data_IF_344321503268
#
_entry.id   IF_344321503268
#
_cell.length_a   1.000
_cell.length_b   1.000
_cell.length_c   1.000
_cell.angle_alpha   90.00
_cell.angle_beta   90.00
_cell.angle_gamma   90.00
#
_symmetry.space_group_name_H-M   'P 1'
#
loop_
_entity.id
_entity.type
_entity.pdbx_description
1 polymer ?
#
# COMPACT_ATOMS: atom_id res chain seq x y z
N UNK A 1 12.01 -9.87 8.41
CA UNK A 1 12.49 -8.52 8.71
C UNK A 1 13.48 -8.27 9.15
N UNK A 2 14.45 -8.13 8.77
CA UNK A 2 15.82 -7.62 9.54
C UNK A 2 15.79 -5.75 9.73
N UNK A 3 15.79 -5.45 11.42
CA UNK A 3 15.25 -4.30 11.13
C UNK A 3 17.27 -3.87 11.97
N UNK A 4 17.02 -2.81 12.18
CA UNK A 4 18.47 -2.09 12.59
C UNK A 4 18.17 -1.06 13.41
N UNK A 5 18.52 -0.51 14.51
CA UNK A 5 18.26 0.82 15.89
C UNK A 5 19.61 1.72 15.59
N UNK A 6 20.62 0.89 14.51
CA UNK A 6 21.69 2.26 14.29
C UNK A 6 21.84 2.59 12.63
N UNK A 7 21.59 3.98 12.63
CA UNK A 7 21.17 4.69 11.44
C UNK A 7 22.41 5.65 11.30
N UNK A 8 23.27 5.71 10.00
CA UNK A 8 24.28 7.06 10.02
C UNK A 8 23.70 7.65 8.97
N UNK A 9 23.44 9.36 8.95
CA UNK A 9 23.17 10.13 7.68
C UNK A 9 24.09 10.79 7.58
N UNK A 10 23.94 11.53 6.34
CA UNK A 10 25.04 12.72 5.75
C UNK A 10 24.47 13.65 5.73
N UNK A 11 25.24 14.87 5.40
CA UNK A 11 24.88 16.34 5.09
C UNK A 11 24.21 16.07 3.95
N UNK A 12 23.42 17.19 3.22
CA UNK A 12 22.40 16.95 2.20
C UNK A 12 23.11 17.46 0.82
N UNK A 13 23.96 17.05 -0.28
CA UNK A 13 24.20 17.31 -1.02
C UNK A 13 23.65 18.27 -2.53
N UNK A 14 24.49 19.16 -3.37
CA UNK A 14 23.29 19.49 -4.64
C UNK A 14 23.81 18.24 -5.53
N UNK A 15 23.35 17.34 -6.19
CA UNK A 15 23.37 16.72 -7.49
C UNK A 15 24.06 17.51 -8.76
N UNK A 16 25.19 17.65 -9.02
CA UNK A 16 25.89 18.32 -9.99
C UNK A 16 25.74 18.15 -11.19
N UNK A 17 25.38 16.53 -11.66
CA UNK A 17 25.11 16.04 -12.55
C UNK A 17 23.68 16.05 -12.95
N UNK A 18 22.92 16.84 -12.34
CA UNK A 18 21.26 17.33 -12.40
C UNK A 18 20.96 18.36 -13.66
N UNK A 19 20.69 18.67 -14.89
CA UNK A 19 20.06 19.83 -15.51
C UNK A 19 19.04 20.44 -14.60
N UNK A 20 18.55 20.53 -13.57
CA UNK A 20 17.62 20.88 -12.84
C UNK A 20 18.21 20.87 -11.19
N UNK A 21 18.00 21.66 -10.47
CA UNK A 21 18.64 21.88 -9.09
C UNK A 21 18.12 20.48 -8.40
N UNK A 22 18.78 19.41 -8.09
CA UNK A 22 18.06 18.54 -7.19
C UNK A 22 19.40 18.03 -6.06
N UNK A 23 18.47 18.09 -4.85
CA UNK A 23 19.46 18.13 -3.80
C UNK A 23 19.35 16.36 -3.30
N UNK A 24 20.65 15.89 -3.10
CA UNK A 24 20.22 13.96 -2.84
C UNK A 24 20.78 14.10 -0.89
N UNK A 25 19.85 13.78 -0.49
CA UNK A 25 19.61 12.83 1.11
C UNK A 25 20.42 11.38 1.13
N UNK A 26 21.79 11.55 1.70
CA UNK A 26 22.09 9.60 1.73
C UNK A 26 22.50 9.26 3.71
N UNK A 27 21.59 8.08 3.70
CA UNK A 27 22.22 7.54 4.68
C UNK A 27 22.26 6.62 4.68
N UNK A 28 22.67 5.30 5.79
CA UNK A 28 23.03 4.28 6.07
C UNK A 28 21.89 3.56 6.95
N UNK A 29 21.62 2.31 6.95
CA UNK A 29 20.84 1.67 8.03
C UNK A 29 21.05 -0.25 7.99
N UNK A 30 21.78 -0.69 8.72
CA UNK A 30 22.42 -2.22 9.00
C UNK A 30 23.79 -2.57 7.63
N UNK A 31 24.26 -1.43 7.93
CA UNK A 31 25.86 -1.49 6.40
C UNK A 31 25.20 -1.57 5.11
N UNK A 32 23.52 -1.15 4.50
CA UNK A 32 23.27 -0.64 3.23
C UNK A 32 23.36 0.86 3.21
N UNK A 33 23.94 1.39 2.25
CA UNK A 33 23.51 2.96 1.68
C UNK A 33 22.63 2.94 0.99
N UNK A 34 21.50 4.22 1.45
CA UNK A 34 20.59 4.48 0.48
C UNK A 34 20.79 5.84 0.22
N UNK A 35 19.89 6.66 -1.19
CA UNK A 35 19.93 7.68 -0.81
C UNK A 35 18.76 8.47 -1.51
N UNK A 36 18.11 9.56 -1.61
CA UNK A 36 16.99 10.37 -2.30
C UNK A 36 17.07 11.35 -2.29
N UNK A 37 16.52 11.90 -3.74
CA UNK A 37 16.84 13.21 -4.44
C UNK A 37 15.70 13.86 -4.11
N UNK A 38 16.03 15.18 -4.17
CA UNK A 38 14.88 16.30 -3.97
C UNK A 38 15.19 17.52 -4.79
N UNK A 39 13.82 18.03 -5.09
CA UNK A 39 14.05 19.67 -5.91
C UNK A 39 13.82 20.44 -5.67
N UNK A 40 14.03 20.50 -3.96
CA UNK A 40 14.72 21.74 -3.05
C UNK A 40 15.08 21.23 -1.82
N UNK A 41 16.37 22.16 -1.74
CA UNK A 41 17.32 21.58 -0.24
C UNK A 41 16.59 21.57 1.21
N UNK A 42 15.26 22.43 0.94
CA UNK A 42 13.84 22.70 2.10
C UNK A 42 13.60 21.28 2.29
N UNK A 43 12.97 21.06 0.53
CA UNK A 43 12.22 19.34 1.10
C UNK A 43 13.53 18.51 1.76
N UNK A 44 14.34 18.07 1.18
CA UNK A 44 15.29 17.52 1.47
C UNK A 44 15.77 17.13 3.26
N UNK A 45 15.82 18.60 3.77
CA UNK A 45 16.06 18.94 5.10
C UNK A 45 14.72 18.29 6.11
N UNK A 46 13.55 19.27 5.20
CA UNK A 46 12.46 18.84 6.08
C UNK A 46 12.65 17.35 6.33
N UNK A 47 12.47 16.64 5.29
CA UNK A 47 13.06 14.75 4.91
C UNK A 47 13.98 14.10 6.49
N UNK A 48 15.29 14.98 6.10
CA UNK A 48 16.08 14.92 7.04
C UNK A 48 16.17 14.83 8.68
N UNK A 49 15.40 16.12 8.49
CA UNK A 49 14.35 15.91 10.10
C UNK A 49 14.00 15.30 10.53
N UNK A 50 12.89 14.91 9.80
CA UNK A 50 12.09 13.67 10.20
C UNK A 50 12.50 12.34 10.37
N UNK A 51 13.69 11.92 9.66
CA UNK A 51 14.35 10.41 9.69
C UNK A 51 15.18 10.86 11.30
N UNK A 52 15.72 12.20 11.80
CA UNK A 52 17.03 12.49 12.76
C UNK A 52 15.76 12.52 13.77
N UNK A 53 14.60 12.42 13.83
CA UNK A 53 13.30 12.73 14.77
C UNK A 53 12.88 11.14 14.99
N UNK A 54 12.92 10.26 13.91
CA UNK A 54 12.60 8.57 14.43
C UNK A 54 13.93 8.10 15.27
N UNK A 55 15.08 8.37 14.79
CA UNK A 55 16.69 7.93 15.35
C UNK A 55 16.42 8.47 16.61
N UNK A 56 16.48 9.37 16.79
CA UNK A 56 16.06 10.07 18.39
C UNK A 56 14.90 9.08 19.21
N UNK A 57 14.19 8.52 18.42
CA UNK A 57 12.84 8.36 19.24
C UNK A 57 13.35 6.87 19.57
N UNK A 58 14.78 6.34 18.93
CA UNK A 58 15.09 5.03 19.27
C UNK A 58 14.26 3.80 18.38
N UNK A 59 13.50 4.54 17.18
CA UNK A 59 12.70 3.91 16.39
C UNK A 59 13.58 2.72 15.67
N UNK A 60 12.65 0.93 15.54
CA UNK A 60 13.67 0.15 14.53
C UNK A 60 13.50 0.96 13.09
N UNK A 61 14.67 0.74 11.68
CA UNK A 61 14.89 1.34 10.86
C UNK A 61 14.81 -0.11 9.71
N UNK A 62 14.08 -0.69 9.26
CA UNK A 62 13.85 -1.88 8.06
C UNK A 62 15.38 -1.45 7.32
N UNK A 63 15.92 -3.19 7.22
CA UNK A 63 17.39 -3.04 6.59
C UNK A 63 17.21 -2.72 4.90
N UNK A 64 15.89 -2.94 4.39
CA UNK A 64 15.38 -3.59 3.18
C UNK A 64 15.56 -2.25 2.08
N UNK A 65 14.71 -1.21 3.13
CA UNK A 65 14.16 0.02 2.79
C UNK A 65 15.18 1.42 3.32
N UNK A 66 15.54 0.88 4.25
CA UNK A 66 16.35 1.66 5.17
C UNK A 66 15.64 3.20 5.67
N UNK A 67 14.38 2.93 6.11
CA UNK A 67 13.51 3.41 6.24
C UNK A 67 12.58 3.20 7.41
N UNK A 68 13.28 4.45 8.48
CA UNK A 68 12.48 4.12 10.05
C UNK A 68 10.96 3.65 10.12
N UNK A 69 10.17 2.98 11.15
CA UNK A 69 9.03 2.53 10.94
C UNK A 69 7.72 3.52 11.22
N UNK A 70 7.94 4.63 12.08
CA UNK A 70 7.20 5.57 11.62
C UNK A 70 6.89 6.14 10.16
N UNK A 71 8.01 6.62 9.28
CA UNK A 71 8.21 6.72 8.10
C UNK A 71 7.22 5.81 7.12
N UNK A 72 7.78 4.38 7.26
CA UNK A 72 6.97 3.33 6.93
C UNK A 72 6.00 3.18 6.89
N UNK A 73 5.31 3.29 8.09
CA UNK A 73 4.00 3.64 8.72
C UNK A 73 3.06 4.36 8.06
N UNK A 74 3.78 5.74 7.70
CA UNK A 74 3.71 6.80 7.10
C UNK A 74 3.36 6.85 5.92
N UNK A 75 4.35 6.36 4.99
CA UNK A 75 4.19 6.28 3.42
C UNK A 75 3.30 5.12 3.51
N UNK A 76 2.90 3.83 3.86
CA UNK A 76 1.96 2.86 3.68
C UNK A 76 0.63 2.96 4.02
N UNK A 77 0.48 4.52 5.28
CA UNK A 77 -0.69 5.38 5.04
C UNK A 77 -1.37 5.67 4.68
N UNK A 78 -0.02 6.48 3.73
CA UNK A 78 -0.86 7.33 1.95
C UNK A 78 -0.84 6.22 1.23
N UNK A 79 -0.42 4.62 1.26
CA UNK A 79 -1.22 3.64 -0.02
C UNK A 79 -2.73 3.43 0.52
N UNK A 80 -3.78 3.17 -0.29
CA UNK A 80 -5.05 2.73 -0.03
C UNK A 80 -5.17 1.97 0.22
N UNK A 81 -4.48 0.87 -0.25
CA UNK A 81 -4.42 -1.03 0.13
C UNK A 81 -3.78 -0.78 1.85
N UNK A 82 -3.05 -0.04 2.51
CA UNK A 82 -2.72 -0.17 3.67
C UNK A 82 -3.73 0.34 4.37
N UNK A 83 -4.20 1.66 3.97
CA UNK A 83 -5.42 2.32 4.87
C UNK A 83 -7.11 1.41 5.08
N UNK A 84 -7.24 0.50 3.75
CA UNK A 84 -8.32 -0.27 3.96
C UNK A 84 -7.68 -1.39 4.98
N UNK A 85 -6.89 -1.98 4.89
CA UNK A 85 -6.75 -2.80 5.93
C UNK A 85 -6.92 -2.33 7.22
N UNK A 86 -6.20 -1.17 7.75
CA UNK A 86 -6.33 -0.47 9.12
C UNK A 86 -7.77 0.20 9.20
N UNK A 87 -8.69 0.99 8.29
CA UNK A 87 -9.83 0.80 8.22
C UNK A 87 -10.65 -0.48 8.14
N UNK A 88 -10.59 -1.70 7.79
CA UNK A 88 -11.27 -3.46 8.42
C UNK A 88 -11.09 -3.50 9.28
N UNK A 89 -9.68 -3.59 10.32
CA UNK A 89 -9.46 -3.79 11.45
C UNK A 89 -10.21 -2.91 12.16
N UNK A 90 -10.28 -1.56 12.25
CA UNK A 90 -11.07 -0.59 13.05
C UNK A 90 -13.08 -1.00 13.21
N UNK A 91 -12.94 -1.30 12.16
CA UNK A 91 -14.54 -2.20 12.38
C UNK A 91 -14.90 -3.61 13.02
N UNK A 92 -13.77 -4.35 12.42
CA UNK A 92 -14.13 -5.68 12.88
C UNK A 92 -15.38 -5.76 14.52
N UNK A 93 -14.12 -4.97 15.33
CA UNK A 93 -14.59 -5.11 16.79
C UNK A 93 -16.06 -4.74 17.30
N UNK A 94 -16.88 -3.79 15.88
CA UNK A 94 -17.80 -3.48 15.80
C UNK A 94 -19.51 -4.14 15.50
N UNK A 95 -18.44 -4.99 14.64
CA UNK A 95 -19.38 -5.82 13.87
C UNK A 95 -19.10 -7.07 13.20
N UNK A 96 -19.60 -8.41 13.65
CA UNK A 96 -19.51 -9.82 13.05
C UNK A 96 -19.20 -9.67 11.18
N UNK A 97 -20.13 -8.81 10.77
CA UNK A 97 -20.26 -8.17 9.37
C UNK A 97 -20.25 -6.80 9.10
N UNK A 98 -19.02 -6.11 8.96
CA UNK A 98 -19.95 -4.52 8.79
C UNK A 98 -20.45 -4.63 7.25
N UNK A 99 -21.57 -4.32 7.16
CA UNK A 99 -22.54 -4.10 5.97
C UNK A 99 -21.54 -3.25 5.21
N UNK A 100 -21.29 -3.79 3.74
CA UNK A 100 -20.95 -3.09 2.78
C UNK A 100 -18.98 -3.59 3.05
N UNK A 101 -18.33 -3.97 3.80
CA UNK A 101 -17.11 -3.87 4.03
C UNK A 101 -16.33 -5.27 3.49
N UNK A 102 -17.44 -6.25 3.28
CA UNK A 102 -17.07 -7.46 2.48
C UNK A 102 -17.15 -7.58 0.81
N UNK A 103 -17.78 -6.60 0.11
CA UNK A 103 -18.14 -6.19 -0.82
C UNK A 103 -17.77 -5.25 -1.49
N UNK A 104 -18.03 -4.06 -0.85
CA UNK A 104 -17.50 -3.15 -1.32
C UNK A 104 -15.87 -3.05 -1.46
N UNK A 105 -15.14 -2.85 -0.22
CA UNK A 105 -13.75 -2.95 -0.29
C UNK A 105 -12.61 -3.51 -1.32
N UNK A 106 -13.36 -4.93 -1.48
CA UNK A 106 -12.73 -5.99 -2.34
C UNK A 106 -12.53 -5.49 -3.65
N UNK A 107 -14.11 -4.76 -4.45
CA UNK A 107 -14.65 -4.15 -5.47
C UNK A 107 -13.29 -3.33 -5.89
N UNK A 108 -13.51 -1.88 -5.11
CA UNK A 108 -12.70 -0.84 -5.40
C UNK A 108 -11.31 -1.19 -5.33
N UNK A 109 -10.59 -2.15 -4.47
CA UNK A 109 -9.60 -1.59 -4.53
C UNK A 109 -8.34 -2.52 -5.45
N UNK A 110 -8.40 -2.92 -6.20
CA UNK A 110 -8.19 -3.01 -7.57
C UNK A 110 -8.01 -2.11 -8.39
N UNK A 111 -9.49 -1.35 -9.05
CA UNK A 111 -9.02 -0.36 -9.71
C UNK A 111 -8.46 0.80 -9.17
N UNK A 112 -8.23 0.76 -7.61
CA UNK A 112 -7.14 1.71 -7.05
C UNK A 112 -5.67 1.39 -6.83
N UNK A 113 -5.54 0.87 -7.96
CA UNK A 113 -3.91 -0.28 -8.62
C UNK A 113 -3.41 0.34 -9.60
N UNK A 114 -1.87 1.01 -9.88
CA UNK A 114 -0.96 1.23 -10.60
C UNK A 114 -1.10 -0.22 -11.55
N UNK A 115 -1.22 0.02 -12.73
CA UNK A 115 -0.91 -0.77 -13.92
C UNK A 115 0.69 -1.25 -13.57
N UNK A 116 0.88 -2.82 -13.38
CA UNK A 116 2.22 -2.89 -13.12
C UNK A 116 2.00 -4.96 -13.42
N UNK A 117 3.29 -4.98 -14.35
CA UNK A 117 3.31 -6.80 -14.34
C UNK A 117 3.06 -7.45 -13.47
N UNK A 118 3.00 -8.44 -13.70
CA UNK A 118 2.37 -9.52 -12.75
C UNK A 118 0.82 -9.86 -12.31
N UNK A 119 -0.15 -8.60 -12.83
CA UNK A 119 -1.63 -8.50 -12.27
C UNK A 119 -2.32 -9.84 -12.08
N UNK A 120 -2.46 -9.99 -11.04
CA UNK A 120 -3.53 -11.69 -10.54
C UNK A 120 -4.92 -11.61 -11.24
N UNK A 121 -5.69 -11.99 -11.72
CA UNK A 121 -7.01 -11.92 -12.58
C UNK A 121 -8.08 -11.19 -11.03
N UNK A 122 -9.04 -10.79 -11.63
CA UNK A 122 -9.61 -9.95 -10.83
C UNK A 122 -10.24 -10.46 -9.86
N UNK A 123 -10.50 -12.02 -10.23
CA UNK A 123 -11.48 -13.07 -9.21
C UNK A 123 -10.46 -13.24 -8.09
N UNK A 124 -9.06 -13.39 -8.46
CA UNK A 124 -8.12 -14.30 -7.54
C UNK A 124 -7.61 -12.63 -6.31
N UNK A 125 -7.41 -11.34 -7.16
CA UNK A 125 -7.23 -10.12 -6.13
C UNK A 125 -8.91 -9.76 -5.60
N UNK A 126 -9.72 -10.14 -5.66
CA UNK A 126 -11.07 -10.15 -5.31
C UNK A 126 -11.20 -11.38 -3.67
N UNK A 127 -11.09 -12.29 -3.56
CA UNK A 127 -11.19 -13.32 -3.15
C UNK A 127 -9.42 -12.99 -2.30
N UNK A 128 -8.57 -12.94 -2.01
CA UNK A 128 -7.59 -12.38 -1.72
C UNK A 128 -7.91 -11.23 -0.96
N UNK A 129 -8.63 -10.76 -1.13
CA UNK A 129 -9.15 -9.30 -0.27
C UNK A 129 -10.35 -9.58 0.91
N UNK A 130 -11.19 -10.52 0.55
CA UNK A 130 -12.60 -10.83 0.70
C UNK A 130 -12.04 -12.08 1.86
N UNK A 131 -11.46 -12.78 1.94
CA UNK A 131 -11.11 -13.91 2.39
C UNK A 131 -10.00 -13.62 3.78
N UNK A 132 -8.69 -13.06 2.80
CA UNK A 132 -7.58 -13.12 4.00
C UNK A 132 -7.38 -11.07 3.98
N UNK A 133 -7.34 -10.47 3.33
CA UNK A 133 -6.96 -9.08 4.07
C UNK A 133 -7.94 -8.43 4.85
N UNK A 134 -9.32 -8.19 4.27
CA UNK A 134 -10.15 -7.65 5.54
C UNK A 134 -10.75 -8.35 6.24
N UNK A 135 -9.94 -9.37 6.43
CA UNK A 135 -10.84 -10.65 7.34
C UNK A 135 -9.74 -10.67 9.01
N UNK A 136 -10.29 -10.71 9.99
CA UNK A 136 -9.21 -10.60 10.99
C UNK A 136 -8.48 -11.82 11.36
N UNK A 137 -7.02 -11.65 12.20
CA UNK A 137 -5.96 -12.33 11.98
C UNK A 137 -7.00 -14.19 12.34
N UNK A 138 -7.52 -14.08 13.24
CA UNK A 138 -7.65 -15.31 13.81
C UNK A 138 -8.64 -16.32 12.92
N UNK A 139 -9.34 -15.67 12.14
CA UNK A 139 -10.50 -15.87 10.92
C UNK A 139 -9.82 -16.65 9.76
N UNK A 140 -8.38 -16.14 9.51
CA UNK A 140 -8.19 -16.37 8.07
C UNK A 140 -8.02 -17.62 7.85
N UNK A 141 -8.37 -18.29 7.02
CA UNK A 141 -7.77 -19.50 6.56
C UNK A 141 -6.04 -19.93 6.26
N UNK A 142 -5.73 -21.05 5.85
CA UNK A 142 -4.57 -20.93 5.68
C UNK A 142 -3.73 -20.43 3.95
N UNK A 143 -3.10 -19.47 4.37
CA UNK A 143 -2.24 -18.87 2.64
C UNK A 143 -1.83 -20.18 1.85
N UNK A 144 -2.81 -19.65 0.46
CA UNK A 144 -2.28 -20.33 -0.45
C UNK A 144 -0.88 -19.35 -1.14
N UNK A 145 0.10 -20.10 -1.80
CA UNK A 145 1.07 -19.27 -2.98
C UNK A 145 0.61 -18.35 -3.53
N UNK A 146 -0.95 -18.38 -4.11
CA UNK A 146 -1.61 -17.96 -5.07
C UNK A 146 -2.06 -16.51 -4.53
N UNK A 147 -2.54 -16.89 -3.69
CA UNK A 147 -3.26 -15.68 -2.35
C UNK A 147 -1.82 -15.06 -1.81
N UNK A 148 -1.05 -15.26 -1.19
CA UNK A 148 0.25 -14.81 -1.04
C UNK A 148 0.97 -13.59 -1.74
N UNK A 149 0.93 -14.16 -3.33
CA UNK A 149 1.58 -13.48 -4.08
C UNK A 149 0.74 -12.38 -4.57
N UNK A 150 -0.67 -12.28 -4.86
CA UNK A 150 -1.82 -11.73 -5.33
C UNK A 150 -1.52 -10.52 -4.04
N UNK A 151 -2.04 -10.76 -2.57
CA UNK A 151 -1.36 -9.81 -1.79
C UNK A 151 0.04 -9.07 -1.42
N UNK A 152 0.87 -9.53 -1.85
CA UNK A 152 2.31 -8.43 -2.00
C UNK A 152 2.08 -8.00 -3.46
N UNK A 153 1.40 -8.39 -4.37
CA UNK A 153 1.30 -7.61 -5.85
C UNK A 153 0.38 -6.67 -5.17
N UNK A 154 -0.59 -6.43 -4.18
CA UNK A 154 -1.57 -5.39 -3.95
C UNK A 154 -0.85 -4.06 -3.58
N UNK A 155 -0.19 -4.72 -2.03
CA UNK A 155 0.83 -3.85 -1.29
C UNK A 155 1.80 -2.94 -2.70
N UNK A 156 2.40 -3.69 -3.48
CA UNK A 156 3.51 -3.24 -4.56
C UNK A 156 2.82 -2.28 -5.50
N UNK A 157 1.18 -2.51 -5.96
CA UNK A 157 0.84 -1.60 -7.04
C UNK A 157 0.15 -0.84 -6.61
N UNK A 158 -1.17 -0.64 -5.09
CA UNK A 158 -1.59 0.35 -4.55
C UNK A 158 -1.56 1.52 -4.43
N UNK A 159 -2.41 2.58 -5.04
CA UNK A 159 -2.12 4.07 -4.96
C UNK A 159 -1.92 4.83 -4.17
N UNK A 160 -1.35 5.95 -4.03
CA UNK A 160 -1.43 6.42 -2.78
C UNK A 160 -2.98 7.24 -2.68
N UNK A 161 -3.65 7.40 -1.28
CA UNK A 161 -5.13 7.86 -0.86
C UNK A 161 -4.88 9.86 -1.51
N UNK A 162 -3.68 10.00 -1.89
CA UNK A 162 -3.43 11.42 -2.55
C UNK A 162 -4.10 11.84 -4.31
N UNK A 163 -4.12 10.00 -4.78
CA UNK A 163 -4.22 9.62 -6.26
C UNK A 163 -6.01 10.37 -6.32
N UNK A 164 -6.73 10.05 -4.97
CA UNK A 164 -8.10 9.79 -5.04
C UNK A 164 -8.78 11.64 -5.62
N UNK A 165 -7.61 12.74 -4.98
CA UNK A 165 -7.66 14.19 -5.67
C UNK A 165 -8.08 13.99 -7.05
N UNK A 166 -7.38 13.51 -7.51
CA UNK A 166 -7.53 13.07 -9.60
C UNK A 166 -9.30 12.66 -9.63
N UNK A 167 -10.03 12.99 -10.14
CA UNK A 167 -11.72 13.27 -10.60
C UNK A 167 -11.57 11.57 -11.47
N UNK A 168 -10.30 10.90 -12.08
CA UNK A 168 -9.98 9.78 -12.48
C UNK A 168 -10.36 9.05 -11.72
N UNK A 169 -9.60 9.01 -11.13
CA UNK A 169 -9.69 7.46 -9.90
C UNK A 169 -10.80 7.69 -9.13
N UNK A 170 -11.00 9.05 -8.73
CA UNK A 170 -12.56 8.88 -7.89
C UNK A 170 -13.68 8.34 -8.65
N UNK A 171 -13.93 8.66 -9.73
CA UNK A 171 -15.00 7.69 -10.41
C UNK A 171 -14.49 6.59 -11.04
N UNK A 172 -13.46 5.87 -11.06
CA UNK A 172 -13.40 4.77 -11.26
C UNK A 172 -13.41 3.76 -10.14
N UNK A 173 -13.44 4.28 -8.72
CA UNK A 173 -14.30 4.14 -7.62
C UNK A 173 -15.14 3.62 -7.07
N UNK A 174 -16.12 5.05 -7.79
CA UNK A 174 -17.50 4.87 -7.40
C UNK A 174 -18.27 4.50 -8.53
N UNK A 175 -17.67 3.50 -10.00
CA UNK A 175 -18.03 3.25 -11.20
C UNK A 175 -18.05 1.50 -10.30
N UNK A 176 -17.04 1.37 -9.67
CA UNK A 176 -16.55 -0.17 -9.54
C UNK A 176 -17.67 -0.10 -8.12
N UNK A 177 -18.13 0.76 -6.73
CA UNK A 177 -19.39 0.54 -6.53
C UNK A 177 -20.50 0.51 -7.15
N UNK A 178 -20.76 1.37 -8.10
CA UNK A 178 -22.14 1.57 -8.76
C UNK A 178 -22.23 0.12 -9.47
N UNK A 179 -21.70 -0.58 -10.02
CA UNK A 179 -21.61 -1.94 -10.46
C UNK A 179 -21.81 -3.47 -9.42
N UNK A 180 -21.49 -3.12 -8.27
CA UNK A 180 -22.10 -4.09 -7.22
C UNK A 180 -23.11 -3.86 -6.62
N UNK A 181 -23.57 -2.38 -6.32
CA UNK A 181 -24.87 -1.61 -6.13
C UNK A 181 -26.07 -2.35 -7.54
N UNK A 182 -25.81 -2.56 -8.76
CA UNK A 182 -26.78 -2.69 -9.84
C UNK A 182 -26.67 -4.69 -9.85
N UNK A 183 -26.01 -5.07 -8.77
CA UNK A 183 -26.49 -6.54 -8.75
C UNK A 183 -25.66 -6.88 -10.27
N UNK A 184 -24.64 -6.55 -10.81
CA UNK A 184 -23.97 -6.86 -12.44
C UNK A 184 -22.75 -8.05 -12.11
N UNK A 185 -22.26 -7.45 -10.55
CA UNK A 185 -21.16 -8.16 -10.54
C UNK A 185 -21.32 -9.77 -10.10
N UNK A 186 -22.73 -10.44 -9.58
CA UNK A 186 -23.30 -11.29 -9.06
C UNK A 186 -23.94 -12.38 -10.02
N UNK A 187 -24.02 -11.99 -10.98
CA UNK A 187 -24.57 -12.40 -12.32
C UNK A 187 -23.71 -12.95 -13.40
N UNK A 188 -22.88 -12.57 -13.38
CA UNK A 188 -21.72 -12.86 -14.95
C UNK A 188 -21.06 -14.61 -14.40
N UNK A 189 -21.25 -15.21 -12.85
CA UNK A 189 -20.74 -15.90 -12.66
C UNK A 189 -21.52 -16.91 -12.44
N UNK A 190 -23.26 -17.15 -13.47
CA UNK A 190 -23.81 -18.58 -13.41
C UNK A 190 -24.27 -18.72 -14.54
N UNK A 191 -23.53 -19.56 -15.64
CA UNK A 191 -23.95 -19.58 -16.82
C UNK A 191 -22.63 -20.20 -17.84
N UNK A 192 -21.78 -20.75 -17.16
CA UNK A 192 -21.03 -21.79 -18.11
C UNK A 192 -20.70 -23.49 -17.36
N UNK A 193 -22.31 -24.35 -17.73
CA UNK A 193 -22.09 -25.91 -17.47
C UNK A 193 -23.06 -26.30 -18.09
N UNK A 194 -23.44 -26.45 -19.60
CA UNK A 194 -23.32 -27.75 -20.44
C UNK A 194 -24.93 -28.92 -19.55
N UNK A 195 -24.80 -29.34 -21.19
CA UNK A 195 -25.80 -30.06 -21.12
C UNK A 195 -27.11 -30.63 -20.82
N UNK A 196 -28.47 -31.03 -21.43
CA UNK A 196 -28.48 -32.08 -22.69
C UNK A 196 -29.81 -31.40 -23.20
#
# INVERSE_FOLDING_TARGET
MTTSYSATYWEIRRNKSSKKPSYEVRWKVGGREKSRSFGTKALGDNWLSDFRQAAKRGEAFDVETGLPESMLKAKNARAWYAFAMAYAETRWPHSARPQGMTDALPNVTPVLTTDRPGRPDDETLRRALRDFAFVPADCRPPRMPEIASALRWLEAASLPITALEDAKHTRAALEALALLLDGSAAAALKGSTSQI
#
